data_IF_347269372306
#
_entry.id   IF_347269372306
#
_cell.length_a   1.000
_cell.length_b   1.000
_cell.length_c   1.000
_cell.angle_alpha   90.00
_cell.angle_beta   90.00
_cell.angle_gamma   90.00
#
_symmetry.space_group_name_H-M   'P 1'
#
loop_
_entity.id
_entity.type
_entity.pdbx_description
1 polymer ?
#
# COMPACT_ATOMS: atom_id res chain seq x y z
N UNK A 1 5.76 6.94 20.65
CA UNK A 1 5.30 5.80 21.08
C UNK A 1 6.81 4.84 20.76
N UNK A 2 6.77 3.62 21.04
CA UNK A 2 8.21 2.57 20.63
C UNK A 2 7.44 1.01 20.46
N UNK A 3 8.10 0.57 19.41
CA UNK A 3 7.93 -0.97 18.99
C UNK A 3 9.58 -1.49 18.69
N UNK A 4 9.62 -2.50 19.86
CA UNK A 4 11.07 -2.83 20.24
C UNK A 4 11.04 -5.06 19.97
N UNK A 5 11.56 -5.46 19.03
CA UNK A 5 11.91 -6.65 19.25
C UNK A 5 11.10 -7.40 18.54
N UNK A 6 10.98 -7.33 16.82
CA UNK A 6 10.10 -8.15 16.75
C UNK A 6 8.33 -7.88 16.86
N UNK A 7 8.43 -7.00 17.37
CA UNK A 7 7.30 -6.47 17.94
C UNK A 7 6.17 -6.14 16.78
N UNK A 8 4.83 -6.30 16.59
CA UNK A 8 3.74 -5.53 15.28
C UNK A 8 2.93 -4.36 16.00
N UNK A 9 3.05 -3.03 15.56
CA UNK A 9 2.31 -2.15 15.93
C UNK A 9 1.10 -2.24 14.48
N UNK A 10 0.02 -1.89 15.08
CA UNK A 10 -1.11 -1.55 14.30
C UNK A 10 -1.88 0.05 14.56
N UNK A 11 -1.62 0.64 13.66
CA UNK A 11 -2.30 1.97 13.75
C UNK A 11 -3.68 1.97 12.77
N UNK A 12 -4.42 2.47 12.87
CA UNK A 12 -6.09 2.09 12.17
C UNK A 12 -6.78 3.63 12.99
N UNK A 13 -6.18 4.78 12.91
CA UNK A 13 -6.54 6.09 12.94
C UNK A 13 -5.73 6.27 14.28
N UNK A 14 -6.56 7.79 14.65
CA UNK A 14 -6.35 8.24 15.51
C UNK A 14 -4.56 9.24 15.78
N UNK A 15 -4.43 9.85 16.94
CA UNK A 15 -2.98 10.43 17.02
C UNK A 15 -1.95 10.08 17.92
N UNK A 16 -1.01 9.34 17.54
CA UNK A 16 0.15 9.39 17.91
C UNK A 16 0.70 10.74 18.91
N UNK A 17 1.06 10.82 19.88
CA UNK A 17 1.97 12.32 20.35
C UNK A 17 3.18 12.60 19.49
N UNK A 18 4.15 12.94 19.88
CA UNK A 18 5.52 13.25 19.59
C UNK A 18 6.22 12.45 18.72
N UNK A 19 5.97 11.47 18.78
CA UNK A 19 6.63 10.55 17.54
C UNK A 19 6.70 8.58 17.96
N UNK A 20 7.13 7.93 16.96
CA UNK A 20 7.06 6.67 17.06
C UNK A 20 8.19 6.47 16.28
N UNK A 21 8.87 5.01 17.32
CA UNK A 21 10.50 4.60 17.11
C UNK A 21 9.95 3.16 16.95
N UNK A 22 10.16 2.09 15.49
CA UNK A 22 10.39 1.08 15.51
C UNK A 22 11.52 0.65 15.73
N UNK A 23 12.10 -0.27 16.18
CA UNK A 23 13.41 -0.71 17.32
C UNK A 23 13.27 -2.20 16.54
N UNK A 24 14.53 -2.81 16.11
CA UNK A 24 15.17 -4.26 16.28
C UNK A 24 13.83 -4.98 15.60
N UNK A 25 13.80 -5.08 14.29
CA UNK A 25 12.79 -5.83 13.39
C UNK A 25 11.67 -5.74 13.88
N UNK A 26 11.25 -4.58 14.09
CA UNK A 26 9.59 -4.06 14.34
C UNK A 26 8.79 -3.90 13.37
N UNK A 27 7.37 -4.21 13.13
CA UNK A 27 6.56 -4.18 11.88
C UNK A 27 5.76 -2.68 12.55
N UNK A 28 5.60 -2.27 12.06
CA UNK A 28 4.72 -0.96 11.52
C UNK A 28 3.32 -1.24 10.51
N UNK A 29 2.42 -1.22 10.62
CA UNK A 29 0.99 -0.85 9.68
C UNK A 29 0.72 0.49 10.23
N UNK A 30 0.35 1.23 9.49
CA UNK A 30 -0.23 2.50 9.61
C UNK A 30 -1.06 3.37 8.48
N UNK A 31 -2.68 2.65 8.63
CA UNK A 31 -3.65 2.97 7.97
C UNK A 31 -5.04 4.32 7.76
N UNK A 32 -3.86 5.59 8.85
CA UNK A 32 -4.43 6.75 8.85
C UNK A 32 -4.61 7.64 9.97
N UNK A 33 -4.90 8.29 10.23
CA UNK A 33 -4.43 8.86 11.60
C UNK A 33 -3.30 9.91 11.56
N UNK A 34 -3.06 10.37 12.48
CA UNK A 34 -1.50 11.32 12.82
C UNK A 34 -0.54 11.14 13.58
N UNK A 35 0.87 11.37 13.39
CA UNK A 35 1.93 10.73 14.34
C UNK A 35 2.46 12.55 14.44
N UNK A 36 2.47 12.87 15.17
CA UNK A 36 2.73 14.15 16.06
C UNK A 36 4.20 14.63 15.61
N UNK A 37 5.88 14.94 15.64
CA UNK A 37 6.93 15.40 14.96
C UNK A 37 7.31 14.30 14.21
N UNK A 38 7.72 13.17 14.64
CA UNK A 38 9.06 12.06 13.95
C UNK A 38 8.55 10.66 14.05
N UNK A 39 8.77 10.00 12.73
CA UNK A 39 8.71 8.91 12.68
C UNK A 39 10.14 8.41 12.25
N UNK A 40 10.45 7.38 13.67
CA UNK A 40 11.96 6.48 13.01
C UNK A 40 11.77 4.93 12.88
N UNK A 41 11.78 4.47 11.79
CA UNK A 41 12.36 3.37 11.82
C UNK A 41 14.30 2.92 11.29
N UNK A 42 14.17 1.85 12.55
CA UNK A 42 15.97 1.29 12.81
C UNK A 42 15.75 -0.03 12.51
N UNK A 43 17.28 -0.55 12.19
CA UNK A 43 17.64 -1.77 12.61
C UNK A 43 16.29 -2.85 11.84
N UNK A 44 16.61 -2.96 10.71
CA UNK A 44 16.20 -4.02 9.68
C UNK A 44 14.28 -4.07 10.63
N UNK A 45 14.05 -3.08 10.52
CA UNK A 45 12.26 -2.65 11.05
C UNK A 45 11.89 -2.69 9.59
N UNK A 46 10.35 -3.08 9.73
CA UNK A 46 9.51 -2.89 8.05
C UNK A 46 8.39 -1.77 8.60
N UNK A 47 8.46 -0.57 7.90
CA UNK A 47 6.70 0.33 7.76
C UNK A 47 6.09 0.46 6.52
N UNK A 48 4.98 0.17 6.73
CA UNK A 48 3.87 0.02 6.03
C UNK A 48 3.21 1.49 6.07
N UNK A 49 3.50 2.33 5.67
CA UNK A 49 2.25 3.24 5.59
C UNK A 49 0.99 3.70 4.19
N UNK A 50 0.08 2.91 5.07
CA UNK A 50 -0.83 3.28 3.85
C UNK A 50 -2.02 4.68 3.97
N UNK A 51 -1.65 5.52 5.00
CA UNK A 51 -2.55 7.14 4.66
C UNK A 51 -2.24 7.54 6.36
N UNK A 52 -2.34 8.80 6.03
CA UNK A 52 -2.75 9.55 7.37
C UNK A 52 -1.39 10.71 7.04
N UNK A 53 -0.63 11.38 8.37
CA UNK A 53 0.00 12.19 8.66
C UNK A 53 1.24 11.87 9.68
N UNK A 54 2.14 12.70 9.20
CA UNK A 54 3.50 12.42 10.23
C UNK A 54 4.18 14.49 10.00
N UNK A 55 3.69 14.68 11.63
CA UNK A 55 3.78 16.77 11.50
C UNK A 55 5.42 16.75 10.82
N UNK A 56 6.64 16.00 11.67
CA UNK A 56 7.52 16.52 10.93
C UNK A 56 8.86 15.65 9.64
N UNK A 57 9.17 14.70 10.34
CA UNK A 57 10.52 13.97 9.55
C UNK A 57 9.70 12.56 9.60
N UNK A 58 9.93 12.06 8.68
CA UNK A 58 10.70 10.68 8.27
C UNK A 58 12.28 10.33 8.19
N UNK A 59 12.53 9.07 9.15
CA UNK A 59 13.93 8.87 9.28
C UNK A 59 13.78 7.37 8.83
N UNK A 60 14.67 6.87 8.04
CA UNK A 60 14.78 5.14 7.80
C UNK A 60 16.13 5.10 7.99
N UNK A 61 16.83 4.26 8.61
CA UNK A 61 18.24 3.56 9.34
C UNK A 61 18.34 2.33 9.21
N UNK A 62 19.84 1.82 9.26
CA UNK A 62 20.20 0.87 9.19
C UNK A 62 19.22 -0.79 8.88
N UNK A 63 19.51 -0.65 7.27
CA UNK A 63 18.24 -1.61 6.73
C UNK A 63 17.24 -1.71 6.81
N UNK A 64 16.50 -0.91 7.40
CA UNK A 64 14.81 -1.01 7.52
C UNK A 64 14.33 -0.61 5.96
N UNK A 65 13.13 -0.90 6.19
CA UNK A 65 12.47 -1.19 4.66
C UNK A 65 11.08 -0.22 5.10
N UNK A 66 10.66 0.66 4.20
CA UNK A 66 9.55 1.23 5.02
C UNK A 66 9.15 1.75 2.95
N UNK A 67 7.49 1.73 3.21
CA UNK A 67 6.70 1.81 2.09
C UNK A 67 5.85 2.94 2.49
N UNK A 68 5.45 3.93 1.86
CA UNK A 68 4.89 4.97 2.10
C UNK A 68 3.72 5.38 0.79
N UNK A 69 2.52 5.48 0.99
CA UNK A 69 1.49 5.64 0.39
C UNK A 69 0.40 6.56 0.48
N UNK A 70 -0.20 7.70 0.00
CA UNK A 70 -1.28 8.29 0.56
C UNK A 70 -1.07 9.26 1.83
N UNK A 71 0.33 9.82 2.08
CA UNK A 71 0.91 10.67 3.60
C UNK A 71 1.02 11.71 3.33
N UNK A 72 1.04 12.77 4.29
CA UNK A 72 1.36 13.68 4.04
C UNK A 72 2.66 14.19 5.33
N UNK A 73 3.93 14.22 4.93
CA UNK A 73 4.77 14.35 5.97
C UNK A 73 4.91 15.81 5.72
N UNK A 74 4.91 16.40 6.92
CA UNK A 74 5.37 18.02 7.05
C UNK A 74 6.54 18.42 6.70
N UNK A 75 7.61 17.74 6.94
CA UNK A 75 9.22 18.28 6.75
C UNK A 75 9.87 17.44 6.00
N UNK A 76 10.88 16.41 5.80
CA UNK A 76 12.26 15.93 5.57
C UNK A 76 11.77 14.19 5.66
N UNK A 77 12.41 13.60 4.35
CA UNK A 77 12.01 11.88 4.58
C UNK A 77 13.96 12.00 4.78
N UNK A 78 14.61 11.01 5.36
CA UNK A 78 15.99 10.64 5.23
C UNK A 78 15.99 9.26 5.53
N UNK A 79 16.84 8.87 4.47
CA UNK A 79 17.16 7.45 4.47
C UNK A 79 18.58 7.71 4.97
N UNK A 80 19.23 6.53 5.54
CA UNK A 80 20.81 6.10 5.85
C UNK A 80 21.00 4.89 5.73
N UNK A 81 22.25 4.32 5.55
CA UNK A 81 22.59 3.02 6.05
C UNK A 81 21.90 1.86 5.82
N UNK A 82 22.07 1.75 4.10
CA UNK A 82 21.30 0.84 3.37
C UNK A 82 19.43 0.69 3.61
N UNK A 83 18.84 1.78 4.26
CA UNK A 83 17.52 2.04 4.59
C UNK A 83 16.88 2.05 3.14
N UNK A 84 15.99 1.24 2.46
CA UNK A 84 14.91 1.62 1.65
C UNK A 84 13.91 1.95 1.64
N UNK A 85 13.54 3.43 1.19
CA UNK A 85 12.37 3.70 1.22
C UNK A 85 11.30 3.71 -0.04
N UNK A 86 10.44 3.16 -0.22
CA UNK A 86 9.64 3.16 -1.35
C UNK A 86 8.07 4.54 -1.13
N UNK A 87 7.96 4.86 -2.32
CA UNK A 87 7.08 6.23 -2.37
C UNK A 87 6.07 6.25 -3.46
N UNK A 88 4.66 6.06 -3.05
CA UNK A 88 3.96 5.53 -4.34
C UNK A 88 3.41 6.84 -4.39
N UNK A 89 2.73 7.43 -3.23
CA UNK A 89 1.87 8.84 -3.32
C UNK A 89 1.85 9.24 -1.83
N UNK A 90 1.75 10.56 -1.96
CA UNK A 90 1.60 11.61 -0.50
C UNK A 90 1.95 12.98 -1.01
N UNK A 91 2.63 13.49 0.10
CA UNK A 91 2.93 15.36 0.04
C UNK A 91 4.20 14.88 0.96
N UNK A 92 5.14 15.36 0.52
CA UNK A 92 6.33 15.78 1.52
C UNK A 92 6.34 17.47 1.32
N UNK A 93 6.75 17.79 3.40
CA UNK A 93 6.53 19.01 2.57
C UNK A 93 7.85 20.06 2.62
N UNK A 94 9.05 19.50 2.94
CA UNK A 94 10.57 19.86 2.56
C UNK A 94 10.95 19.35 1.64
N UNK A 95 11.94 18.15 2.15
CA UNK A 95 13.35 17.87 1.01
C UNK A 95 13.27 16.40 1.17
N UNK A 96 13.99 15.74 0.24
CA UNK A 96 14.39 14.23 0.21
C UNK A 96 15.91 14.14 0.98
N UNK A 97 16.62 13.16 1.44
CA UNK A 97 18.00 13.25 1.99
C UNK A 97 18.38 11.94 1.98
N UNK A 98 19.06 10.93 0.90
CA UNK A 98 19.70 9.95 0.86
C UNK A 98 21.26 9.89 1.28
N UNK A 99 21.42 9.08 2.19
CA UNK A 99 23.11 8.58 2.60
C UNK A 99 23.30 7.24 3.15
N UNK A 100 24.68 7.05 3.23
CA UNK A 100 25.06 5.40 3.37
C UNK A 100 24.72 4.45 2.58
N UNK A 101 24.48 4.74 1.61
CA UNK A 101 24.00 3.14 0.70
C UNK A 101 22.60 3.46 0.70
N UNK A 102 21.28 4.46 1.30
CA UNK A 102 20.37 4.16 1.37
C UNK A 102 19.94 4.31 0.01
N UNK A 103 18.87 3.71 -0.31
CA UNK A 103 17.58 3.79 -1.32
C UNK A 103 16.75 3.86 -1.21
N UNK A 104 16.30 5.43 -1.74
CA UNK A 104 15.15 5.79 -2.14
C UNK A 104 14.33 5.84 -3.56
N UNK A 105 12.63 5.14 -3.52
CA UNK A 105 12.48 5.02 -4.63
C UNK A 105 10.82 5.87 -4.79
N UNK A 106 10.88 6.95 -5.57
CA UNK A 106 9.69 7.45 -5.64
C UNK A 106 8.82 6.93 -7.01
N UNK A 107 7.74 6.24 -6.79
CA UNK A 107 6.61 6.28 -7.61
C UNK A 107 5.16 7.30 -7.93
N UNK A 108 5.23 8.21 -7.01
CA UNK A 108 4.87 9.30 -6.90
C UNK A 108 4.39 9.98 -5.69
N UNK A 109 3.61 11.40 -5.59
CA UNK A 109 3.68 12.35 -4.27
C UNK A 109 4.55 13.73 -5.23
N UNK A 110 4.00 14.37 -3.88
CA UNK A 110 4.78 15.45 -4.56
C UNK A 110 5.76 15.81 -3.62
N UNK A 111 6.78 16.49 -4.06
CA UNK A 111 7.93 16.71 -2.93
C UNK A 111 8.08 18.63 -2.93
N UNK A 112 7.89 18.92 -1.90
CA UNK A 112 7.85 20.57 -2.00
C UNK A 112 8.80 21.43 -1.98
N UNK A 113 10.07 20.65 -2.02
CA UNK A 113 11.24 21.13 -2.10
C UNK A 113 12.30 20.16 -3.35
N UNK A 114 13.70 20.55 -2.27
CA UNK A 114 14.70 19.91 -2.92
C UNK A 114 15.58 18.64 -2.78
N UNK A 115 15.77 17.82 -3.49
CA UNK A 115 16.04 16.23 -3.39
C UNK A 115 18.01 16.74 -3.04
N UNK A 116 18.65 15.54 -2.19
CA UNK A 116 19.75 15.85 -1.77
C UNK A 116 20.26 14.24 -2.08
N UNK A 117 20.76 13.90 -2.72
CA UNK A 117 21.77 12.59 -2.56
C UNK A 117 23.40 12.59 -2.00
N UNK A 118 23.77 11.80 -0.91
CA UNK A 118 25.26 12.19 -0.52
C UNK A 118 25.64 12.99 0.25
N UNK A 119 24.34 13.58 1.22
CA UNK A 119 24.82 14.35 2.33
C UNK A 119 25.90 14.15 3.51
N UNK A 120 26.06 12.88 3.51
CA UNK A 120 27.22 12.34 4.57
C UNK A 120 28.45 12.99 4.65
N UNK A 121 28.56 13.17 6.31
CA UNK A 121 29.90 13.67 6.50
C UNK A 121 31.13 13.13 7.26
N UNK A 122 29.96 11.59 6.95
CA UNK A 122 31.38 10.61 8.05
C UNK A 122 32.32 9.83 6.71
N UNK A 123 32.14 10.10 5.95
CA UNK A 123 33.13 9.66 5.12
C UNK A 123 32.72 8.52 4.55
N UNK A 124 31.34 8.32 4.14
CA UNK A 124 30.95 7.25 3.64
C UNK A 124 30.86 7.21 2.43
N UNK A 125 31.82 5.90 1.84
CA UNK A 125 32.41 6.43 0.34
C UNK A 125 31.33 5.79 -0.32
N UNK A 126 30.12 5.21 0.16
CA UNK A 126 29.14 4.15 -0.77
C UNK A 126 28.05 5.36 -1.27
N UNK A 127 27.54 4.55 -2.39
CA UNK A 127 27.03 5.42 -3.42
C UNK A 127 25.74 5.34 -3.13
N UNK A 128 25.09 6.75 -3.10
CA UNK A 128 23.77 6.84 -2.69
C UNK A 128 22.66 6.64 -3.74
N UNK A 129 21.95 6.22 -4.09
CA UNK A 129 20.95 6.07 -5.56
C UNK A 129 19.50 6.83 -4.93
N UNK A 130 18.53 7.74 -5.61
CA UNK A 130 17.63 7.92 -5.23
C UNK A 130 16.89 7.86 -6.66
N UNK A 131 15.77 7.12 -6.96
CA UNK A 131 15.90 6.27 -8.32
C UNK A 131 14.12 7.31 -8.41
N UNK A 132 13.89 7.95 -9.72
CA UNK A 132 12.38 8.09 -9.94
C UNK A 132 11.91 7.15 -10.85
N UNK A 133 10.68 6.67 -10.83
CA UNK A 133 10.02 5.86 -11.65
C UNK A 133 8.59 6.70 -12.07
N UNK A 134 8.68 6.67 -13.30
CA UNK A 134 7.84 7.42 -14.31
C UNK A 134 8.37 7.34 -15.90
N UNK A 135 8.10 8.52 -16.59
CA UNK A 135 8.14 8.85 -17.48
C UNK A 135 8.68 10.59 -18.10
N UNK A 136 9.16 10.80 -19.22
CA UNK A 136 9.44 11.81 -20.13
C UNK A 136 10.60 12.58 -19.36
N UNK A 137 11.35 11.98 -18.18
CA UNK A 137 12.30 12.88 -17.57
C UNK A 137 13.02 13.43 -18.57
N UNK A 138 13.43 14.59 -17.92
CA UNK A 138 14.70 15.34 -18.43
C UNK A 138 15.34 16.22 -17.07
N UNK A 139 16.59 16.52 -17.68
CA UNK A 139 17.95 16.89 -16.56
C UNK A 139 18.35 18.47 -17.03
N UNK A 140 17.91 19.36 -16.34
CA UNK A 140 18.32 20.81 -17.07
C UNK A 140 17.82 20.60 -18.16
N UNK A 141 16.27 20.47 -18.64
CA UNK A 141 16.00 19.91 -20.39
C UNK A 141 16.61 19.32 -20.95
N UNK A 142 17.45 18.31 -20.99
CA UNK A 142 17.55 17.40 -21.53
C UNK A 142 16.93 16.42 -21.35
N UNK A 143 16.19 15.25 -21.94
CA UNK A 143 15.83 14.20 -21.51
C UNK A 143 17.01 13.33 -21.56
N UNK A 144 16.68 12.48 -20.48
CA UNK A 144 17.34 11.28 -19.74
C UNK A 144 16.82 10.23 -20.96
N UNK A 145 17.12 9.23 -20.98
CA UNK A 145 17.12 7.48 -20.91
C UNK A 145 16.52 6.55 -19.36
N UNK A 146 16.18 5.66 -19.51
CA UNK A 146 16.08 4.73 -18.36
C UNK A 146 17.63 4.04 -17.93
N UNK A 147 17.55 4.50 -16.77
CA UNK A 147 19.73 3.74 -16.62
C UNK A 147 20.58 4.69 -16.52
N UNK A 148 19.94 5.89 -17.18
CA UNK A 148 21.22 6.94 -17.12
C UNK A 148 21.23 8.05 -15.68
N UNK A 149 22.21 8.40 -15.53
CA UNK A 149 22.50 9.13 -14.34
C UNK A 149 22.55 10.61 -14.36
N UNK A 150 21.56 10.77 -13.03
CA UNK A 150 21.60 12.82 -13.52
C UNK A 150 22.81 13.32 -13.06
N UNK A 151 23.75 12.98 -12.95
CA UNK A 151 25.38 13.52 -13.17
C UNK A 151 25.72 13.80 -14.16
N UNK A 152 25.64 13.36 -14.99
CA UNK A 152 25.42 12.87 -16.63
C UNK A 152 25.27 14.02 -17.09
N UNK A 153 23.84 14.65 -16.38
CA UNK A 153 23.74 16.06 -16.98
C UNK A 153 23.51 17.03 -16.22
N UNK A 154 23.70 16.76 -15.04
CA UNK A 154 24.15 18.04 -14.19
C UNK A 154 25.22 18.95 -14.44
N UNK A 155 25.15 20.45 -13.41
CA UNK A 155 26.09 21.55 -14.14
C UNK A 155 26.37 21.65 -12.35
N UNK A 156 27.87 21.67 -12.48
CA UNK A 156 28.52 21.95 -11.15
C UNK A 156 28.15 23.33 -10.25
N UNK A 157 27.35 22.96 -9.25
CA UNK A 157 27.40 24.01 -8.15
C UNK A 157 27.76 23.96 -6.75
N UNK A 158 27.01 24.79 -5.91
CA UNK A 158 27.20 25.09 -4.53
C UNK A 158 25.81 24.26 -3.71
N UNK A 159 26.24 23.54 -2.62
CA UNK A 159 24.82 23.09 -2.16
C UNK A 159 24.60 24.76 -0.58
N UNK A 160 23.15 24.85 -0.91
CA UNK A 160 22.87 25.79 -0.21
C UNK A 160 22.51 25.50 1.60
N UNK A 161 23.11 24.97 1.89
CA UNK A 161 23.06 24.71 3.70
C UNK A 161 24.59 24.56 4.15
N UNK A 162 25.59 24.52 3.78
CA UNK A 162 27.32 24.21 3.97
C UNK A 162 28.38 24.79 3.09
N UNK A 163 28.01 24.82 1.42
CA UNK A 163 28.75 25.67 0.81
C UNK A 163 30.06 24.70 0.04
N UNK A 164 29.63 23.45 0.22
CA UNK A 164 30.22 22.28 -0.60
C UNK A 164 29.93 22.37 -1.76
N UNK A 165 31.08 21.62 -2.30
CA UNK A 165 30.91 22.20 -4.13
C UNK A 165 30.11 20.19 -4.34
N UNK A 166 29.15 20.62 -5.26
CA UNK A 166 28.00 19.38 -5.62
C UNK A 166 27.88 19.51 -7.43
N UNK A 167 27.57 18.41 -7.37
CA UNK A 167 26.65 18.75 -8.87
C UNK A 167 24.88 18.88 -8.56
N UNK A 168 24.48 20.00 -9.83
CA UNK A 168 22.99 20.87 -9.19
C UNK A 168 22.35 20.41 -10.73
N UNK A 169 20.88 20.47 -10.54
CA UNK A 169 20.07 20.45 -11.61
C UNK A 169 18.64 20.74 -11.63
N UNK A 170 17.77 20.54 -12.30
CA UNK A 170 16.32 20.86 -12.30
C UNK A 170 16.35 19.33 -12.71
N UNK A 171 15.25 18.35 -11.97
CA UNK A 171 14.59 17.08 -12.54
C UNK A 171 13.12 17.46 -13.03
N UNK A 172 13.15 17.45 -14.21
CA UNK A 172 11.61 17.20 -14.69
C UNK A 172 10.90 15.99 -14.96
N UNK A 173 9.52 15.66 -15.09
CA UNK A 173 9.30 14.34 -15.37
C UNK A 173 7.68 14.31 -15.11
N UNK A 174 6.87 13.25 -15.23
CA UNK A 174 5.68 12.40 -14.67
C UNK A 174 6.21 11.20 -13.84
N UNK A 175 5.79 11.25 -12.72
CA UNK A 175 6.07 10.21 -12.00
C UNK A 175 5.12 8.96 -12.22
N UNK A 176 5.24 7.75 -11.72
CA UNK A 176 4.60 6.88 -12.47
C UNK A 176 3.10 6.48 -11.87
N UNK A 177 2.36 7.55 -11.13
CA UNK A 177 1.06 7.31 -10.73
C UNK A 177 0.65 8.65 -11.29
N UNK A 178 1.30 9.50 -12.43
CA UNK A 178 0.74 10.72 -12.96
C UNK A 178 1.36 11.77 -12.68
N UNK A 179 2.18 12.12 -11.50
CA UNK A 179 2.45 13.37 -10.61
C UNK A 179 3.47 14.09 -11.54
N UNK A 180 3.55 14.85 -11.32
CA UNK A 180 4.55 16.09 -11.81
C UNK A 180 5.67 16.44 -11.44
N UNK A 181 6.89 15.64 -11.42
CA UNK A 181 8.17 16.22 -11.21
C UNK A 181 8.90 17.22 -11.45
N UNK A 182 9.28 18.35 -10.69
CA UNK A 182 10.44 19.44 -10.97
C UNK A 182 10.65 19.85 -9.90
N UNK A 183 11.18 19.51 -9.62
CA UNK A 183 12.90 19.57 -8.63
C UNK A 183 14.21 19.93 -8.72
N UNK A 184 14.47 20.60 -7.77
CA UNK A 184 16.17 21.59 -7.97
C UNK A 184 17.14 19.70 -6.91
N UNK A 185 18.22 19.81 -7.24
CA UNK A 185 18.80 18.34 -6.64
C UNK A 185 20.16 19.00 -6.07
N UNK A 186 20.57 18.26 -5.62
CA UNK A 186 22.34 18.53 -5.26
C UNK A 186 22.35 16.99 -5.28
N UNK A 187 23.98 17.18 -5.84
CA UNK A 187 24.72 15.96 -5.66
C UNK A 187 25.92 15.88 -5.05
N UNK A 188 26.26 15.15 -4.21
CA UNK A 188 27.02 15.73 -3.61
C UNK A 188 28.22 14.09 -3.28
N UNK A 189 29.59 14.50 -3.01
CA UNK A 189 30.56 13.40 -3.42
C UNK A 189 30.24 11.88 -3.89
N UNK A 190 29.56 11.13 -3.60
CA UNK A 190 28.75 9.84 -4.28
C UNK A 190 27.83 9.61 -4.05
N UNK A 191 26.66 10.43 -4.51
CA UNK A 191 25.22 10.41 -4.28
C UNK A 191 24.91 11.01 -5.74
N UNK A 192 23.57 10.00 -6.77
CA UNK A 192 23.51 10.30 -7.75
C UNK A 192 21.93 9.62 -8.05
N UNK A 193 21.11 10.21 -9.35
CA UNK A 193 19.92 9.40 -9.11
C UNK A 193 19.75 9.31 -10.69
N UNK A 194 19.45 7.82 -10.58
CA UNK A 194 18.76 7.35 -11.57
C UNK A 194 17.12 7.40 -11.73
N UNK A 195 16.76 7.14 -13.10
CA UNK A 195 15.30 6.62 -13.68
C UNK A 195 15.08 4.99 -14.21
N UNK A 196 13.85 4.36 -13.78
CA UNK A 196 13.15 3.62 -14.15
C UNK A 196 11.90 4.23 -14.94
N UNK A 197 11.74 3.21 -15.74
CA UNK A 197 10.04 3.03 -16.25
C UNK A 197 9.48 2.64 -15.24
N UNK A 198 7.97 3.72 -14.33
CA UNK A 198 6.69 3.37 -13.92
C UNK A 198 6.74 1.85 -14.40
N UNK A 199 5.77 1.59 -13.10
CA UNK A 199 5.33 -0.12 -13.20
C UNK A 199 4.04 0.27 -14.00
N UNK A 200 4.16 -0.50 -15.23
CA UNK A 200 2.97 -0.29 -16.35
C UNK A 200 1.59 -0.09 -15.32
N UNK A 201 0.81 0.99 -15.73
CA UNK A 201 -0.77 0.95 -15.56
C UNK A 201 -1.71 -0.15 -15.37
N UNK A 202 -1.77 -0.71 -14.19
CA UNK A 202 -2.81 -1.59 -14.82
C UNK A 202 -4.09 -1.49 -14.96
N UNK A 203 -4.07 -2.81 -16.10
CA UNK A 203 -5.30 -2.32 -17.17
C UNK A 203 -6.73 -2.87 -15.80
N UNK A 204 -7.45 -2.06 -15.64
CA UNK A 204 -8.48 -2.26 -14.74
C UNK A 204 -9.54 -3.23 -15.69
N UNK A 205 -9.81 -4.38 -15.16
CA UNK A 205 -10.94 -5.27 -15.25
C UNK A 205 -11.92 -5.35 -14.24
N UNK A 206 -12.90 -6.10 -15.17
CA UNK A 206 -14.02 -6.41 -14.59
C UNK A 206 -14.19 -7.33 -13.68
N UNK A 207 -14.62 -7.10 -12.61
CA UNK A 207 -14.77 -8.46 -11.75
C UNK A 207 -16.37 -8.66 -11.03
N UNK A 208 -16.95 -9.94 -10.95
CA UNK A 208 -17.62 -10.41 -10.67
C UNK A 208 -17.52 -11.54 -9.64
N UNK A 209 -17.37 -11.56 -8.04
CA UNK A 209 -17.77 -12.70 -7.32
C UNK A 209 -19.37 -12.84 -7.53
N UNK A 210 -19.38 -14.26 -7.56
CA UNK A 210 -20.23 -14.97 -7.35
C UNK A 210 -21.24 -14.68 -8.48
N UNK A 211 -20.82 -14.41 -9.74
CA UNK A 211 -21.73 -14.33 -10.79
C UNK A 211 -23.24 -14.86 -10.55
N UNK A 212 -24.40 -14.45 -11.50
CA UNK A 212 -25.78 -14.44 -11.39
C UNK A 212 -26.41 -14.29 -9.77
N UNK A 213 -25.44 -13.31 -9.10
CA UNK A 213 -25.90 -12.80 -7.50
C UNK A 213 -25.88 -11.56 -7.69
N UNK A 214 -26.89 -11.15 -6.91
CA UNK A 214 -26.33 -9.41 -6.70
C UNK A 214 -27.58 -9.31 -5.18
N UNK A 215 -27.08 -8.53 -4.05
CA UNK A 215 -25.22 -8.71 -3.79
C UNK A 215 -24.66 -10.13 -3.79
N UNK A 216 -23.44 -10.16 -3.72
CA UNK A 216 -22.72 -11.53 -3.33
C UNK A 216 -22.74 -11.95 -2.18
N UNK A 217 -23.44 -12.70 -1.37
CA UNK A 217 -23.22 -13.70 -0.53
C UNK A 217 -22.14 -14.31 -0.08
N UNK A 218 -21.30 -14.12 1.15
CA UNK A 218 -20.02 -14.78 1.52
C UNK A 218 -20.29 -15.36 2.71
N UNK A 219 -21.15 -16.76 2.78
CA UNK A 219 -20.88 -17.25 4.18
C UNK A 219 -19.42 -17.61 4.84
N UNK A 220 -19.29 -17.08 6.26
CA UNK A 220 -18.10 -17.01 6.34
C UNK A 220 -17.98 -18.54 6.98
N UNK A 221 -18.95 -19.20 7.51
CA UNK A 221 -18.97 -20.73 8.13
C UNK A 221 -18.98 -21.41 6.74
N UNK A 222 -19.13 -21.27 5.19
CA UNK A 222 -18.78 -22.28 4.05
C UNK A 222 -17.69 -22.97 4.12
N UNK A 223 -17.58 -24.47 3.99
CA UNK A 223 -16.00 -24.81 3.50
C UNK A 223 -16.16 -25.45 2.53
N UNK A 224 -17.11 -24.69 1.39
CA UNK A 224 -17.09 -24.69 0.19
C UNK A 224 -15.91 -23.96 -1.00
N UNK A 225 -16.41 -23.21 -1.86
CA UNK A 225 -15.47 -22.23 -2.69
C UNK A 225 -16.10 -21.15 -2.66
N UNK A 226 -15.81 -20.27 -3.01
CA UNK A 226 -15.97 -18.89 -3.71
C UNK A 226 -16.60 -18.65 -5.14
N UNK A 227 -16.59 -19.04 -5.95
CA UNK A 227 -16.92 -18.33 -7.18
C UNK A 227 -16.63 -16.87 -7.62
N UNK A 228 -15.78 -16.09 -8.66
CA UNK A 228 -15.32 -15.47 -8.93
C UNK A 228 -14.67 -15.30 -10.55
N UNK A 229 -15.16 -13.97 -10.99
CA UNK A 229 -14.94 -13.83 -12.74
C UNK A 229 -14.73 -12.75 -12.82
N UNK A 230 -13.17 -13.15 -14.04
CA UNK A 230 -12.64 -11.52 -14.70
C UNK A 230 -13.69 -11.36 -15.81
N UNK A 231 -14.23 -10.37 -16.00
CA UNK A 231 -14.85 -10.49 -17.23
C UNK A 231 -14.36 -9.92 -18.71
N UNK A 232 -14.80 -11.06 -19.38
CA UNK A 232 -14.26 -10.52 -21.00
C UNK A 232 -15.02 -9.11 -21.80
N UNK A 233 -14.60 -8.61 -22.61
CA UNK A 233 -15.25 -6.85 -22.86
C UNK A 233 -14.52 -7.65 -24.54
N UNK A 234 -15.46 -6.92 -25.58
CA UNK A 234 -14.57 -6.53 -26.83
C UNK A 234 -13.07 -6.28 -27.04
N UNK A 235 -12.73 -5.25 -25.87
CA UNK A 235 -11.40 -5.05 -26.06
C UNK A 235 -10.44 -5.59 -24.90
N UNK A 236 -11.09 -6.79 -24.18
CA UNK A 236 -10.12 -7.09 -23.24
C UNK A 236 -10.45 -8.61 -23.15
N UNK A 237 -9.40 -9.52 -24.08
CA UNK A 237 -9.23 -11.09 -24.19
C UNK A 237 -8.73 -11.11 -22.61
N UNK A 238 -9.73 -12.26 -21.59
CA UNK A 238 -9.26 -12.84 -20.90
C UNK A 238 -8.10 -14.12 -20.78
N UNK A 239 -8.32 -14.68 -22.29
CA UNK A 239 -7.00 -15.73 -21.81
C UNK A 239 -5.36 -15.06 -22.29
N UNK A 240 -4.92 -13.88 -21.75
CA UNK A 240 -3.87 -12.96 -21.84
C UNK A 240 -3.45 -13.33 -20.94
N UNK A 241 -4.23 -13.64 -19.63
CA UNK A 241 -4.11 -13.76 -18.01
C UNK A 241 -2.91 -14.60 -17.97
N UNK A 242 -2.11 -14.33 -17.12
CA UNK A 242 -1.47 -15.33 -16.56
C UNK A 242 -2.19 -15.80 -15.05
N UNK A 243 -2.86 -17.02 -15.46
CA UNK A 243 -3.99 -17.20 -14.22
C UNK A 243 -3.02 -17.64 -13.01
N UNK A 244 -1.92 -17.61 -13.09
CA UNK A 244 -0.83 -18.28 -11.73
C UNK A 244 -0.51 -17.31 -10.71
N UNK A 245 -0.71 -15.96 -11.84
CA UNK A 245 -0.59 -14.61 -11.04
C UNK A 245 -1.32 -14.42 -10.19
N UNK A 246 -2.57 -14.49 -10.53
CA UNK A 246 -4.06 -13.85 -9.78
C UNK A 246 -4.29 -14.21 -8.32
N UNK A 247 -4.41 -12.98 -7.70
CA UNK A 247 -4.45 -13.05 -6.59
C UNK A 247 -5.68 -12.44 -6.32
N UNK A 248 -6.66 -13.10 -5.30
CA UNK A 248 -8.18 -11.92 -4.67
C UNK A 248 -7.76 -11.92 -3.38
N UNK A 249 -7.79 -10.70 -2.76
CA UNK A 249 -7.25 -10.32 -1.55
C UNK A 249 -6.08 -11.46 -0.81
N UNK A 250 -4.90 -11.19 -2.11
CA UNK A 250 -3.72 -12.34 -1.58
C UNK A 250 -4.01 -13.62 -1.84
N UNK A 251 -4.82 -14.26 -2.05
CA UNK A 251 -4.93 -15.40 -2.26
C UNK A 251 -5.38 -15.74 -3.71
N UNK A 252 -4.55 -16.83 -3.94
CA UNK A 252 -4.50 -17.27 -5.29
C UNK A 252 -5.58 -18.55 -5.63
N UNK A 253 -6.54 -18.79 -6.83
CA UNK A 253 -7.16 -19.37 -7.06
C UNK A 253 -7.13 -20.90 -6.75
N UNK A 254 -8.20 -21.61 -6.49
CA UNK A 254 -7.53 -23.44 -6.48
C UNK A 254 -8.36 -23.89 -7.70
N UNK A 255 -8.67 -23.24 -8.38
CA UNK A 255 -9.33 -24.09 -9.73
C UNK A 255 -9.44 -22.31 -10.92
N UNK A 256 -9.07 -22.76 -12.42
CA UNK A 256 -9.86 -21.88 -12.76
C UNK A 256 -10.48 -22.81 -14.13
N UNK A 257 -11.25 -21.66 -14.98
CA UNK A 257 -11.89 -22.11 -15.72
C UNK A 257 -12.35 -20.78 -17.26
N UNK A 258 -12.74 -20.83 -18.43
CA UNK A 258 -13.28 -20.15 -19.29
C UNK A 258 -14.81 -20.44 -19.54
N UNK A 259 -15.30 -19.34 -19.35
CA UNK A 259 -16.58 -20.02 -19.52
C UNK A 259 -17.29 -18.06 -19.24
N UNK A 260 -18.17 -17.63 -20.06
CA UNK A 260 -19.54 -17.10 -20.55
C UNK A 260 -20.47 -16.91 -19.74
N UNK A 261 -20.27 -16.12 -18.18
CA UNK A 261 -21.06 -16.52 -17.41
C UNK A 261 -21.32 -15.09 -16.61
N UNK A 262 -21.05 -13.93 -16.87
CA UNK A 262 -21.89 -12.59 -16.28
C UNK A 262 -21.47 -11.52 -17.68
N UNK A 263 -21.69 -10.36 -17.04
CA UNK A 263 -21.52 -9.33 -17.89
C UNK A 263 -21.20 -8.19 -17.39
N UNK A 264 -20.54 -7.31 -17.31
CA UNK A 264 -19.71 -6.31 -16.90
C UNK A 264 -20.74 -4.79 -16.59
N UNK A 265 -21.31 -4.45 -15.31
CA UNK A 265 -21.31 -3.47 -14.82
C UNK A 265 -21.39 -2.13 -15.22
N UNK A 266 -22.14 -1.04 -16.15
CA UNK A 266 -22.26 -0.19 -17.10
C UNK A 266 -21.53 0.96 -15.95
N UNK A 267 -22.39 0.80 -14.52
CA UNK A 267 -21.82 1.67 -13.31
C UNK A 267 -20.77 1.21 -12.42
N UNK A 268 -19.58 1.23 -12.23
CA UNK A 268 -18.38 0.56 -11.52
C UNK A 268 -18.18 1.09 -10.51
N UNK A 269 -19.31 2.40 -10.04
CA UNK A 269 -19.18 3.19 -8.42
C UNK A 269 -19.27 1.99 -7.38
N UNK A 270 -18.40 2.05 -6.80
CA UNK A 270 -18.79 1.22 -5.32
C UNK A 270 -19.26 -0.18 -5.49
N UNK A 271 -20.38 -0.84 -4.86
CA UNK A 271 -20.68 -2.08 -4.67
C UNK A 271 -22.18 -2.33 -5.39
N UNK A 272 -22.19 -1.85 -6.65
CA UNK A 272 -22.99 -1.69 -7.50
C UNK A 272 -23.12 -3.35 -8.58
N UNK A 273 -23.92 -4.45 -8.44
CA UNK A 273 -23.80 -5.24 -9.53
C UNK A 273 -25.18 -5.72 -10.16
N UNK A 274 -24.91 -6.52 -10.82
CA UNK A 274 -26.09 -7.11 -11.62
C UNK A 274 -26.26 -8.52 -11.57
N UNK A 275 -27.63 -9.15 -12.05
CA UNK A 275 -27.57 -10.69 -11.70
C UNK A 275 -27.77 -10.99 -13.37
N UNK A 276 -27.31 -10.07 -14.54
CA UNK A 276 -27.13 -10.36 -15.82
C UNK A 276 -26.36 -11.93 -16.27
N UNK A 277 -26.99 -12.70 -16.89
CA UNK A 277 -26.42 -13.88 -17.46
C UNK A 277 -24.86 -13.45 -17.93
N UNK A 278 -24.71 -14.46 -19.24
CA UNK A 278 -23.51 -14.69 -20.69
C UNK A 278 -24.06 -13.64 -20.90
N UNK A 279 -23.13 -12.71 -21.49
CA UNK A 279 -23.19 -11.86 -22.59
C UNK A 279 -22.46 -11.71 -23.93
N UNK A 280 -22.00 -12.76 -24.40
CA UNK A 280 -21.07 -13.43 -25.56
C UNK A 280 -19.76 -13.27 -25.31
N UNK A 281 -19.41 -12.61 -24.66
CA UNK A 281 -17.67 -12.86 -24.26
C UNK A 281 -17.28 -13.73 -23.07
N UNK A 282 -15.76 -13.94 -23.64
CA UNK A 282 -15.59 -15.48 -22.17
C UNK A 282 -14.93 -14.66 -21.25
N UNK A 283 -15.33 -15.35 -20.25
CA UNK A 283 -14.87 -15.03 -18.71
C UNK A 283 -13.85 -15.67 -18.13
N UNK A 284 -13.03 -15.22 -17.49
CA UNK A 284 -12.30 -16.05 -16.38
C UNK A 284 -12.71 -16.57 -15.52
N UNK A 285 -13.02 -17.53 -15.27
CA UNK A 285 -13.88 -18.30 -13.96
C UNK A 285 -12.70 -18.76 -12.96
N UNK A 286 -12.97 -18.43 -11.67
CA UNK A 286 -12.05 -18.54 -10.74
C UNK A 286 -12.70 -19.23 -9.36
N UNK A 287 -12.21 -19.96 -8.97
CA UNK A 287 -12.55 -20.71 -7.63
C UNK A 287 -11.99 -20.93 -6.74
N UNK A 288 -11.97 -19.82 -5.34
CA UNK A 288 -11.28 -19.46 -4.36
C UNK A 288 -11.56 -20.37 -3.37
N UNK A 289 -10.62 -21.00 -2.46
CA UNK A 289 -11.32 -21.18 -1.03
C UNK A 289 -11.93 -20.32 0.02
N UNK A 290 -13.19 -20.59 0.30
CA UNK A 290 -13.85 -19.55 1.39
C UNK A 290 -13.71 -19.22 2.36
N UNK A 291 -13.08 -20.02 3.18
CA UNK A 291 -11.96 -20.14 4.36
C UNK A 291 -10.90 -19.16 3.99
N UNK A 292 -9.87 -19.33 3.51
CA UNK A 292 -9.12 -18.24 2.78
C UNK A 292 -9.20 -17.10 2.82
N UNK A 293 -10.46 -16.57 2.21
CA UNK A 293 -10.79 -15.37 1.32
C UNK A 293 -11.18 -15.10 3.18
N UNK A 294 -12.25 -15.97 4.07
CA UNK A 294 -12.67 -15.54 5.36
C UNK A 294 -11.56 -14.60 6.33
N UNK A 295 -10.25 -15.64 6.17
CA UNK A 295 -9.22 -15.44 6.94
C UNK A 295 -8.62 -14.02 6.53
N UNK A 296 -8.04 -13.63 5.63
CA UNK A 296 -7.72 -12.65 4.71
C UNK A 296 -8.57 -11.41 5.42
N UNK A 297 -9.58 -11.67 4.85
CA UNK A 297 -10.27 -10.30 5.48
C UNK A 297 -10.86 -9.79 6.45
N UNK A 298 -10.77 -10.97 7.62
CA UNK A 298 -10.43 -10.63 9.13
C UNK A 298 -12.04 -10.19 9.87
N UNK A 299 -11.96 -9.49 10.62
CA UNK A 299 -13.02 -9.61 11.65
C UNK A 299 -13.92 -8.76 11.11
N UNK A 300 -15.63 -9.55 11.09
CA UNK A 300 -16.63 -9.24 10.14
C UNK A 300 -17.68 -9.87 10.86
N UNK A 301 -18.74 -8.91 10.63
CA UNK A 301 -20.03 -8.59 11.41
C UNK A 301 -21.14 -9.42 10.08
N UNK A 302 -22.33 -10.31 10.69
CA UNK A 302 -23.39 -10.16 9.61
C UNK A 302 -23.62 -8.91 8.99
N UNK A 303 -24.18 -8.85 7.44
CA UNK A 303 -24.74 -7.60 6.93
C UNK A 303 -23.85 -6.89 6.49
N UNK A 304 -21.98 -6.95 6.69
CA UNK A 304 -21.13 -6.26 6.28
C UNK A 304 -20.72 -6.22 4.94
N UNK A 305 -20.35 -5.08 4.35
CA UNK A 305 -20.42 -4.91 3.23
C UNK A 305 -18.79 -4.76 2.94
N UNK A 306 -18.16 -5.51 2.39
CA UNK A 306 -16.60 -5.68 2.00
C UNK A 306 -16.02 -5.91 0.55
N UNK A 307 -15.69 -4.67 0.21
CA UNK A 307 -14.71 -4.72 -1.29
C UNK A 307 -13.62 -5.96 -1.37
N UNK A 308 -13.55 -6.34 -2.15
CA UNK A 308 -12.69 -7.66 -2.59
C UNK A 308 -11.50 -6.98 -3.32
N UNK A 309 -10.20 -6.76 -3.94
CA UNK A 309 -9.17 -6.58 -4.58
C UNK A 309 -8.83 -7.60 -4.97
N UNK A 310 -9.33 -7.79 -6.83
CA UNK A 310 -8.04 -8.92 -7.37
C UNK A 310 -6.83 -8.02 -8.06
N UNK A 311 -5.51 -8.67 -8.32
CA UNK A 311 -4.75 -8.42 -8.76
C UNK A 311 -3.99 -9.18 -9.88
N UNK A 312 -3.50 -9.26 -10.51
CA UNK A 312 -2.62 -10.01 -11.98
C UNK A 312 -1.81 -9.95 -12.46
N UNK A 313 -1.33 -10.37 -13.46
CA UNK A 313 -0.02 -10.03 -14.65
C UNK A 313 -1.15 -11.01 -15.67
N UNK A 314 -0.81 -9.98 -17.02
CA UNK A 314 -0.84 -10.74 -18.40
C UNK A 314 0.58 -11.71 -18.56
N UNK A 315 0.55 -12.48 -19.68
CA UNK A 315 1.71 -12.80 -19.56
C UNK A 315 3.10 -12.01 -20.51
N UNK A 316 2.72 -11.25 -20.97
CA UNK A 316 3.59 -9.42 -21.04
C UNK A 316 4.03 -9.00 -19.76
N UNK A 317 3.78 -9.13 -18.72
CA UNK A 317 3.90 -8.55 -17.54
C UNK A 317 2.76 -7.30 -16.89
N UNK A 318 2.68 -7.31 -17.88
CA UNK A 318 1.62 -6.16 -17.64
C UNK A 318 0.29 -6.39 -16.49
N UNK A 319 0.08 -5.40 -15.56
CA UNK A 319 -0.42 -5.84 -14.45
C UNK A 319 -1.83 -5.99 -14.71
N UNK A 320 -2.61 -6.40 -14.08
CA UNK A 320 -4.04 -5.87 -14.14
C UNK A 320 -4.59 -6.11 -12.46
N UNK A 321 -5.68 -5.26 -12.22
CA UNK A 321 -6.64 -5.04 -11.19
C UNK A 321 -7.91 -5.14 -11.16
N UNK A 322 -8.95 -5.46 -10.10
CA UNK A 322 -10.15 -5.13 -10.34
C UNK A 322 -10.82 -5.26 -8.93
N UNK A 323 -12.17 -5.14 -8.68
CA UNK A 323 -12.60 -5.59 -7.44
C UNK A 323 -14.00 -5.47 -7.52
N UNK A 324 -14.50 -6.56 -6.55
CA UNK A 324 -16.19 -6.37 -6.63
C UNK A 324 -16.38 -6.72 -4.93
N UNK A 325 -17.66 -6.12 -4.36
CA UNK A 325 -18.24 -6.40 -3.20
C UNK A 325 -18.37 -7.79 -2.56
N UNK A 326 -18.28 -8.52 -1.69
CA UNK A 326 -19.41 -9.49 -0.48
C UNK A 326 -19.84 -8.70 0.31
N UNK A 327 -21.05 -9.46 0.61
CA UNK A 327 -22.12 -9.48 1.61
C UNK A 327 -21.84 -10.53 2.63
N UNK A 328 -21.44 -10.01 3.46
CA UNK A 328 -20.93 -11.08 5.19
C UNK A 328 -22.17 -12.03 5.19
N UNK A 329 -22.52 -13.15 5.43
CA UNK A 329 -23.25 -13.83 6.30
C UNK A 329 -22.87 -14.55 7.36
N UNK A 330 -23.15 -14.06 8.34
CA UNK A 330 -22.83 -14.95 9.69
C UNK A 330 -21.19 -13.88 10.65
N UNK A 331 -20.95 -14.30 11.43
CA UNK A 331 -19.55 -13.83 11.95
C UNK A 331 -18.14 -14.27 12.07
N UNK A 332 -17.14 -13.69 11.49
CA UNK A 332 -16.03 -14.39 11.46
C UNK A 332 -14.88 -13.90 12.35
N UNK A 333 -13.99 -14.01 13.05
CA UNK A 333 -13.34 -14.11 14.56
C UNK A 333 -14.15 -13.70 15.45
N UNK A 334 -13.71 -14.13 16.37
CA UNK A 334 -14.49 -13.85 17.73
C UNK A 334 -14.68 -12.66 18.88
N UNK A 335 -15.30 -12.08 19.09
CA UNK A 335 -15.91 -11.33 20.45
C UNK A 335 -15.32 -12.07 21.42
N UNK A 336 -14.46 -11.79 21.96
CA UNK A 336 -13.96 -12.10 23.19
C UNK A 336 -14.86 -12.38 24.31
N UNK A 337 -14.98 -13.10 24.65
CA UNK A 337 -16.15 -13.95 25.59
C UNK A 337 -16.29 -13.05 27.03
N UNK A 338 -15.08 -12.22 27.31
CA UNK A 338 -15.49 -11.85 28.37
C UNK A 338 -15.74 -10.24 27.74
N UNK A 339 -15.57 -9.36 26.12
CA UNK A 339 -16.40 -8.51 26.45
C UNK A 339 -18.00 -8.69 25.57
N UNK A 340 -18.60 -8.66 26.77
CA UNK A 340 -19.86 -8.93 27.12
C UNK A 340 -20.85 -7.62 26.59
N UNK A 341 -20.21 -6.79 26.75
CA UNK A 341 -20.97 -5.32 26.12
C UNK A 341 -21.22 -5.05 24.37
N UNK A 342 -20.14 -6.17 24.03
CA UNK A 342 -19.63 -6.27 22.38
C UNK A 342 -19.56 -4.94 21.74
N UNK A 343 -18.15 -4.01 22.31
CA UNK A 343 -17.84 -2.85 22.38
C UNK A 343 -16.38 -3.12 21.76
N UNK A 344 -15.75 -4.30 21.27
CA UNK A 344 -14.60 -4.63 21.10
C UNK A 344 -13.43 -4.72 21.96
N UNK A 345 -13.61 -3.70 23.53
CA UNK A 345 -12.85 -3.84 24.38
C UNK A 345 -12.83 -4.28 25.60
N UNK A 346 -12.09 -5.35 26.17
CA UNK A 346 -12.64 -5.69 27.61
C UNK A 346 -11.92 -4.70 28.21
N UNK A 347 -13.10 -4.38 29.04
CA UNK A 347 -12.99 -3.14 30.39
C UNK A 347 -14.04 -3.34 31.45
N UNK A 348 -13.71 -2.31 32.31
CA UNK A 348 -14.93 -2.18 33.53
C UNK A 348 -16.21 -2.15 33.03
N UNK A 349 -16.92 -1.54 31.71
CA UNK A 349 -18.12 -1.79 31.14
C UNK A 349 -18.84 -3.22 31.05
N UNK A 350 -17.57 -4.06 30.79
CA UNK A 350 -18.21 -5.76 30.47
C UNK A 350 -18.33 -5.67 32.24
N UNK A 351 -17.54 -5.81 32.86
CA UNK A 351 -17.81 -6.57 34.17
C UNK A 351 -18.97 -5.66 34.96
N UNK A 352 -19.41 -4.38 34.34
CA UNK A 352 -20.83 -4.26 35.04
C UNK A 352 -22.02 -4.83 34.09
N UNK A 353 -22.00 -5.39 33.47
CA UNK A 353 -22.86 -6.18 33.16
C UNK A 353 -23.11 -7.33 32.93
N UNK A 354 -21.92 -8.27 33.49
CA UNK A 354 -21.69 -8.95 34.31
C UNK A 354 -22.40 -9.08 35.60
N UNK A 355 -21.98 -8.46 36.65
CA UNK A 355 -22.27 -8.47 38.13
C UNK A 355 -23.84 -7.47 38.08
N UNK A 356 -24.43 -7.07 36.94
CA UNK A 356 -26.11 -6.88 37.28
C UNK A 356 -26.87 -8.50 37.13
N UNK A 357 -26.26 -8.70 36.77
CA UNK A 357 -27.25 -10.38 36.22
C UNK A 357 -26.15 -11.48 37.10
N UNK A 358 -25.20 -11.07 38.24
CA UNK A 358 -24.32 -12.38 39.13
C UNK A 358 -24.97 -12.95 40.28
N UNK A 359 -25.16 -14.11 39.99
CA UNK A 359 -26.04 -15.24 41.38
C UNK A 359 -27.37 -14.72 40.89
N UNK A 360 -28.21 -14.48 39.78
CA UNK A 360 -29.60 -14.65 39.30
C UNK A 360 -29.76 -16.09 39.22
N UNK A 361 -31.14 -16.41 39.88
CA UNK A 361 -31.75 -18.01 38.78
C UNK A 361 -31.54 -18.27 37.28
N UNK A 362 -31.31 -19.10 36.61
CA UNK A 362 -31.70 -19.87 35.72
C UNK A 362 -33.41 -20.42 35.46
N UNK A 363 -33.96 -20.38 36.61
CA UNK A 363 -35.28 -20.93 36.87
C UNK A 363 -36.06 -19.60 36.85
N UNK A 364 -37.01 -19.33 35.52
CA UNK A 364 -37.90 -18.48 35.81
C UNK A 364 -39.31 -19.27 36.18
N UNK A 365 -39.45 -19.10 37.46
CA UNK A 365 -40.76 -19.47 38.08
C UNK A 365 -41.82 -18.25 37.01
N UNK A 366 -42.63 -19.16 36.43
CA UNK A 366 -43.64 -18.69 35.38
C UNK A 366 -45.15 -18.40 36.44
#
# INVERSE_FOLDING_TARGET
MQGYNKSKIIINGGSIGDGLDALDYCQVEFTGGSIGDDLYAFHRSRVDIYEGSIGKHYFGVHASVTNIANCTIGGDIRASDIAIVDIFDGSIGNRIIANGEAEITFYGGDIGGDIFSGLSRNGDWDMNIITFAGTDFAVNGNPVNYGDLASDYAIPGTEPFWGDSCMTGVITGTLANGDTLNNTFYLVEYGDITFIAGPEPAIEVAVDIKPGSCPNPLNVNSKGVLPVAVLGTEDFDVKAIDVASIRLAGIGPARSSYEDVAAPVSDTNGCNCITDGPDGFLDLTLKFETKRIVEAVGDVNDGDQVQLELIGVLFDETPIEGADCILIRGRHKPINPADINKDGVVNAADFAIFTQNWLQSSIVDY
#
